data_IF_448617271843
#
_entry.id   IF_448617271843
#
_cell.length_a   1.000
_cell.length_b   1.000
_cell.length_c   1.000
_cell.angle_alpha   90.00
_cell.angle_beta   90.00
_cell.angle_gamma   90.00
#
_symmetry.space_group_name_H-M   'P 1'
#
loop_
_entity.id
_entity.type
_entity.pdbx_description
1 polymer ?
#
# COMPACT_ATOMS: atom_id res chain seq x y z
N UNK A 1 -1.68 -12.62 -18.13
CA UNK A 1 -2.60 -13.13 -17.25
C UNK A 1 -2.36 -13.53 -15.71
N UNK A 2 -1.07 -13.70 -15.23
CA UNK A 2 -0.35 -13.22 -13.96
C UNK A 2 -0.48 -12.25 -13.26
N UNK A 3 -0.01 -11.23 -13.69
CA UNK A 3 -0.43 -9.94 -13.33
C UNK A 3 -1.28 -9.59 -12.93
N UNK A 4 -2.68 -9.54 -13.90
CA UNK A 4 -4.29 -9.46 -13.21
C UNK A 4 -4.44 -10.47 -12.14
N UNK A 5 -4.14 -10.95 -11.85
CA UNK A 5 -4.61 -11.77 -10.62
C UNK A 5 -4.17 -11.51 -9.41
N UNK A 6 -2.82 -10.21 -9.39
CA UNK A 6 -2.47 -9.82 -8.11
C UNK A 6 -3.06 -8.55 -7.79
N UNK A 7 -2.94 -7.92 -8.89
CA UNK A 7 -3.51 -7.09 -8.17
C UNK A 7 -5.10 -6.64 -7.83
N UNK A 8 -6.01 -7.99 -8.04
CA UNK A 8 -7.11 -8.19 -7.80
C UNK A 8 -7.04 -8.85 -6.47
N UNK A 9 -6.21 -9.42 -5.52
CA UNK A 9 -5.88 -9.83 -4.36
C UNK A 9 -5.03 -8.46 -3.30
N UNK A 10 -4.63 -7.51 -3.57
CA UNK A 10 -4.31 -6.27 -2.79
C UNK A 10 -4.90 -5.47 -2.93
N UNK A 11 -6.07 -5.44 -3.67
CA UNK A 11 -7.56 -4.24 -3.74
C UNK A 11 -8.40 -4.99 -3.22
N UNK A 12 -8.80 -6.79 -3.13
CA UNK A 12 -9.73 -7.39 -2.53
C UNK A 12 -9.80 -7.19 -1.23
N UNK A 13 -8.74 -6.71 -0.63
CA UNK A 13 -8.74 -6.34 1.01
C UNK A 13 -9.19 -5.10 1.11
N UNK A 14 -8.80 -4.11 0.41
CA UNK A 14 -9.43 -2.75 0.22
C UNK A 14 -11.29 -2.42 0.82
N UNK A 15 -11.98 -3.63 -0.69
CA UNK A 15 -13.21 -4.08 -0.23
C UNK A 15 -14.23 -4.47 0.34
N UNK A 16 -12.87 -5.16 1.28
CA UNK A 16 -13.61 -6.09 2.58
C UNK A 16 -13.62 -5.28 3.72
N UNK A 17 -13.50 -4.22 3.87
CA UNK A 17 -12.69 -3.25 5.17
C UNK A 17 -14.29 -2.15 5.40
N UNK A 18 -15.39 -2.87 5.54
CA UNK A 18 -16.36 -2.06 6.13
C UNK A 18 -16.91 -2.59 7.09
N UNK A 19 -15.90 -1.42 8.29
CA UNK A 19 -16.78 -1.59 9.80
C UNK A 19 -15.63 -0.77 10.39
N UNK A 20 -15.89 0.71 10.06
CA UNK A 20 -15.51 1.38 11.10
C UNK A 20 -13.72 1.73 11.74
N UNK A 21 -12.93 0.74 11.10
CA UNK A 21 -11.36 0.87 11.84
C UNK A 21 -10.64 0.93 10.58
N UNK A 22 -10.33 2.11 9.92
CA UNK A 22 -9.49 3.03 9.00
C UNK A 22 -8.23 2.53 9.19
N UNK A 23 -7.76 2.26 11.07
CA UNK A 23 -5.86 1.86 11.08
C UNK A 23 -5.86 0.36 10.92
N UNK A 24 -6.77 -0.31 11.15
CA UNK A 24 -6.63 -1.81 10.87
C UNK A 24 -7.00 -2.07 9.55
N UNK A 25 -7.80 -1.38 8.24
CA UNK A 25 -7.95 -1.56 6.65
C UNK A 25 -6.45 -0.90 6.23
N UNK A 26 -5.73 0.34 6.83
CA UNK A 26 -4.43 0.30 6.30
C UNK A 26 -2.99 -0.65 6.72
N UNK A 27 -2.98 -1.40 7.76
CA UNK A 27 -2.59 -2.08 7.93
C UNK A 27 -2.31 -3.22 7.39
N UNK A 28 -3.43 -4.08 7.15
CA UNK A 28 -4.15 -4.66 6.86
C UNK A 28 -3.55 -4.81 4.95
N UNK A 29 -3.93 -3.81 4.24
CA UNK A 29 -3.34 -3.83 3.01
C UNK A 29 -2.11 -3.06 3.03
N UNK A 30 -1.33 -2.50 3.98
CA UNK A 30 0.11 -2.60 4.05
C UNK A 30 0.88 -4.13 3.84
N UNK A 31 0.16 -4.86 5.00
CA UNK A 31 1.08 -6.30 5.34
C UNK A 31 0.94 -7.05 3.82
N UNK A 32 -0.27 -6.99 3.35
CA UNK A 32 -0.64 -7.77 2.09
C UNK A 32 0.39 -7.37 0.83
N UNK A 33 0.13 -5.69 0.79
CA UNK A 33 1.25 -5.12 -0.21
C UNK A 33 2.76 -5.75 0.06
N UNK A 34 3.14 -5.58 1.46
CA UNK A 34 4.87 -5.84 1.69
C UNK A 34 4.67 -7.49 1.27
N UNK A 35 3.93 -8.38 2.00
CA UNK A 35 4.02 -9.86 1.41
C UNK A 35 4.26 -10.36 -0.17
N UNK A 36 3.20 -9.38 -0.66
CA UNK A 36 3.59 -10.00 -2.37
C UNK A 36 4.27 -8.79 -2.99
N UNK A 37 5.12 -7.77 -2.35
CA UNK A 37 6.32 -7.55 -2.71
C UNK A 37 7.64 -8.23 -3.34
N UNK A 38 7.49 -8.82 -1.64
CA UNK A 38 8.60 -9.64 -1.12
C UNK A 38 8.83 -11.22 -1.50
N UNK A 39 7.63 -11.77 -2.63
CA UNK A 39 7.48 -13.43 -3.18
C UNK A 39 8.59 -13.01 -4.20
N UNK A 40 9.45 -13.98 -4.19
CA UNK A 40 10.50 -14.16 -5.45
C UNK A 40 10.04 -13.98 -6.89
N UNK A 41 8.86 -14.47 -7.38
CA UNK A 41 8.81 -14.19 -8.43
C UNK A 41 8.17 -12.86 -8.94
N UNK A 42 7.94 -11.81 -8.03
CA UNK A 42 7.72 -10.48 -8.09
C UNK A 42 8.98 -9.53 -8.11
N UNK A 43 9.76 -10.20 -7.78
CA UNK A 43 11.26 -9.43 -8.06
C UNK A 43 11.72 -9.84 -9.25
N UNK A 44 11.57 -11.04 -9.48
CA UNK A 44 11.91 -11.63 -10.98
C UNK A 44 11.01 -10.93 -12.09
N UNK A 45 9.96 -10.98 -12.19
CA UNK A 45 9.22 -9.98 -13.29
C UNK A 45 9.75 -8.86 -13.30
N UNK A 46 10.12 -8.12 -12.24
CA UNK A 46 10.13 -6.33 -12.25
C UNK A 46 11.50 -6.85 -12.72
N UNK A 47 12.61 -7.67 -12.47
CA UNK A 47 13.86 -7.52 -13.15
C UNK A 47 13.90 -7.55 -14.69
N UNK A 48 12.97 -8.29 -15.42
CA UNK A 48 13.13 -9.10 -16.44
C UNK A 48 12.42 -7.64 -17.52
N UNK A 49 11.10 -7.09 -16.93
CA UNK A 49 10.60 -6.38 -17.30
C UNK A 49 11.48 -4.87 -17.51
N UNK A 50 12.11 -4.42 -16.15
CA UNK A 50 12.86 -3.47 -16.49
C UNK A 50 14.27 -3.60 -17.24
N UNK A 51 14.66 -4.58 -17.51
CA UNK A 51 15.94 -5.05 -18.61
C UNK A 51 15.38 -4.57 -20.26
N UNK A 52 13.85 -4.86 -20.38
CA UNK A 52 13.18 -4.84 -21.90
C UNK A 52 12.82 -3.92 -21.67
N UNK A 53 12.46 -2.75 -20.88
CA UNK A 53 11.40 -1.94 -21.20
C UNK A 53 11.71 -0.67 -22.09
N UNK A 54 13.50 -0.14 -22.01
CA UNK A 54 14.22 0.22 -23.34
C UNK A 54 13.82 0.10 -24.66
N UNK A 55 14.02 -1.12 -25.15
CA UNK A 55 13.80 -1.73 -26.05
C UNK A 55 12.07 -2.07 -26.40
N UNK A 56 11.20 -2.41 -25.56
CA UNK A 56 9.37 -2.20 -25.54
C UNK A 56 9.10 -1.35 -24.77
N UNK A 57 9.04 -0.27 -24.50
CA UNK A 57 8.64 0.73 -24.45
C UNK A 57 6.83 0.72 -23.79
N UNK A 58 6.32 0.31 -25.07
CA UNK A 58 4.94 0.42 -24.81
C UNK A 58 4.28 -0.84 -24.11
N UNK A 59 5.03 -2.15 -24.19
CA UNK A 59 4.70 -2.78 -23.96
C UNK A 59 5.35 -2.76 -22.07
N UNK A 60 6.13 -2.02 -21.66
CA UNK A 60 6.18 -1.89 -20.50
C UNK A 60 5.48 -0.58 -19.56
N UNK A 61 4.77 0.35 -20.76
CA UNK A 61 3.94 1.17 -20.15
C UNK A 61 2.05 0.26 -19.54
N UNK A 62 2.19 -0.62 -20.77
CA UNK A 62 1.20 -1.69 -20.55
C UNK A 62 0.73 -2.45 -19.20
N UNK A 63 2.87 -2.80 -19.03
CA UNK A 63 2.68 -3.72 -17.94
C UNK A 63 1.88 -2.82 -16.64
N UNK A 64 2.75 -1.74 -16.39
CA UNK A 64 2.53 -0.54 -15.58
C UNK A 64 1.16 -0.01 -15.11
N UNK A 65 0.37 0.25 -15.93
CA UNK A 65 -0.79 0.58 -16.12
C UNK A 65 -1.49 -0.61 -16.07
N UNK A 66 -1.71 -1.44 -16.03
CA UNK A 66 -2.30 -3.41 -15.53
C UNK A 66 -1.53 -3.38 -14.19
N UNK A 67 -0.47 -3.31 -13.56
CA UNK A 67 0.34 -2.97 -12.41
C UNK A 67 -0.24 -2.51 -11.21
N UNK A 68 0.88 -1.63 -11.40
CA UNK A 68 1.14 -0.62 -10.39
C UNK A 68 -0.03 0.58 -10.18
N UNK A 69 -0.06 0.65 -11.82
CA UNK A 69 -1.25 2.09 -12.22
C UNK A 69 -2.66 1.69 -12.05
N UNK A 70 -3.16 0.11 -12.16
CA UNK A 70 -4.65 0.02 -11.42
C UNK A 70 -4.46 0.24 -10.02
N UNK A 71 -3.57 -0.14 -9.14
CA UNK A 71 -3.05 -0.44 -8.21
C UNK A 71 -3.36 1.01 -7.37
N UNK A 72 -3.06 2.10 -7.58
CA UNK A 72 -2.81 3.18 -7.81
C UNK A 72 -4.14 3.74 -7.34
N UNK A 73 -4.90 3.77 -8.91
CA UNK A 73 -6.08 3.94 -8.99
C UNK A 73 -6.93 3.42 -8.42
N UNK A 74 -7.06 2.28 -7.83
CA UNK A 74 -8.32 1.36 -6.33
C UNK A 74 -7.80 2.21 -5.39
N UNK A 75 -7.12 2.21 -5.10
CA UNK A 75 -6.58 3.22 -3.76
C UNK A 75 -6.65 4.35 -3.62
N UNK A 76 -6.75 5.22 -4.56
CA UNK A 76 -7.76 6.58 -4.66
C UNK A 76 -9.04 6.65 -4.53
N UNK A 77 -9.67 5.92 -5.55
CA UNK A 77 -10.78 6.23 -5.42
C UNK A 77 -11.31 5.39 -3.92
N UNK A 78 -11.07 4.35 -3.59
CA UNK A 78 -11.19 4.03 -2.48
C UNK A 78 -10.46 5.39 -0.33
N UNK A 79 -9.47 6.01 -0.92
CA UNK A 79 -9.38 7.41 -0.69
C UNK A 79 -10.28 8.33 -0.60
N UNK A 80 -10.72 8.68 -1.85
CA UNK A 80 -11.56 9.62 -1.92
C UNK A 80 -13.39 9.43 -0.98
N UNK A 81 -13.32 7.68 -1.02
CA UNK A 81 -14.62 7.29 -0.28
C UNK A 81 -14.54 7.82 1.38
N UNK A 82 -13.25 7.50 1.64
CA UNK A 82 -12.94 7.67 3.44
C UNK A 82 -12.78 9.24 3.46
N UNK A 83 -12.42 10.13 2.59
CA UNK A 83 -12.86 11.34 2.64
C UNK A 83 -14.12 12.27 2.46
N UNK A 84 -15.15 11.21 1.89
CA UNK A 84 -16.14 11.84 1.65
C UNK A 84 -17.18 11.41 3.04
N UNK A 85 -16.29 10.13 3.56
CA UNK A 85 -16.91 9.74 5.26
C UNK A 85 -16.40 10.47 5.94
N UNK A 86 -15.13 11.63 5.90
CA UNK A 86 -14.83 12.76 6.71
C UNK A 86 -13.84 11.89 7.71
N UNK A 87 -13.50 10.79 7.32
CA UNK A 87 -12.29 10.11 8.14
C UNK A 87 -11.02 10.48 7.89
N UNK A 88 -10.67 10.83 6.82
CA UNK A 88 -9.21 11.35 6.19
C UNK A 88 -9.87 13.05 5.89
N UNK A 89 -8.25 14.01 6.03
CA UNK A 89 -8.45 15.21 5.49
C UNK A 89 -8.32 15.10 3.73
N UNK A 90 -9.45 15.80 3.26
CA UNK A 90 -9.55 16.13 1.84
C UNK A 90 -8.39 16.49 1.34
N UNK A 91 -7.60 15.65 0.42
CA UNK A 91 -6.63 16.30 -0.54
C UNK A 91 -6.65 15.90 -1.82
N UNK A 92 -5.89 15.90 -2.64
CA UNK A 92 -5.81 15.43 -3.95
C UNK A 92 -5.79 13.41 -4.03
N UNK A 93 -6.57 12.73 -3.70
CA UNK A 93 -6.81 10.84 -3.62
C UNK A 93 -5.82 10.36 -4.20
N UNK A 94 -5.57 11.00 -5.36
CA UNK A 94 -4.13 10.57 -6.10
C UNK A 94 -2.83 10.36 -5.48
N UNK A 95 -2.49 11.76 -4.84
CA UNK A 95 -1.41 11.92 -4.45
C UNK A 95 -1.52 11.40 -3.21
N UNK A 96 -2.24 11.21 -2.63
CA UNK A 96 -2.69 10.41 -0.99
C UNK A 96 -2.25 9.37 -1.54
N UNK A 97 -2.80 8.25 -2.63
CA UNK A 97 -2.58 7.07 -2.68
C UNK A 97 -1.28 6.70 -2.96
N UNK A 98 -0.68 7.12 -3.92
CA UNK A 98 0.75 7.27 -4.32
C UNK A 98 1.75 7.52 -3.16
N UNK A 99 1.86 8.76 -2.45
CA UNK A 99 2.53 8.86 -1.31
C UNK A 99 2.12 7.73 -0.11
N UNK A 100 0.75 7.38 -0.03
CA UNK A 100 0.73 5.92 1.32
C UNK A 100 1.71 4.27 0.40
N UNK A 101 1.47 4.21 -0.81
CA UNK A 101 2.38 3.61 -1.58
C UNK A 101 3.75 3.43 -1.23
N UNK A 102 4.79 4.71 -1.62
CA UNK A 102 5.64 5.03 -1.80
C UNK A 102 6.07 5.06 0.30
N UNK A 103 5.13 5.52 0.93
CA UNK A 103 5.41 5.15 2.61
C UNK A 103 5.86 3.89 2.72
N UNK A 104 4.73 2.86 2.38
CA UNK A 104 5.26 1.86 2.65
C UNK A 104 5.95 0.24 1.84
N UNK A 105 6.34 1.15 0.71
CA UNK A 105 7.52 0.28 0.09
C UNK A 105 8.65 0.75 0.59
N UNK A 106 8.72 1.91 0.90
CA UNK A 106 9.91 2.64 0.82
C UNK A 106 11.30 2.43 0.16
N UNK A 107 12.31 1.90 0.59
CA UNK A 107 13.25 1.54 -0.54
C UNK A 107 13.62 0.01 0.13
N UNK A 108 12.61 -0.64 0.16
CA UNK A 108 12.90 -1.76 0.56
C UNK A 108 12.99 -2.57 -0.93
N UNK A 109 12.54 -2.54 -2.40
CA UNK A 109 12.82 -2.76 -3.49
C UNK A 109 13.62 -2.41 -4.11
N UNK A 110 14.46 -1.35 -4.02
CA UNK A 110 15.56 -1.13 -3.71
C UNK A 110 16.71 -1.56 -3.94
N UNK A 111 16.64 -2.05 -2.27
CA UNK A 111 17.39 -2.89 -1.39
C UNK A 111 17.92 -4.01 -2.12
N UNK A 112 16.64 -4.59 -2.60
CA UNK A 112 16.21 -5.88 -2.94
C UNK A 112 17.16 -6.11 -4.60
N UNK A 113 16.98 -5.25 -5.53
CA UNK A 113 17.47 -4.66 -6.60
C UNK A 113 19.24 -5.09 -6.44
N UNK A 114 19.28 -4.17 -5.71
CA UNK A 114 20.69 -3.80 -5.27
C UNK A 114 21.61 -5.16 -4.00
N UNK A 115 20.70 -6.11 -4.17
CA UNK A 115 21.52 -7.53 -3.09
C UNK A 115 21.61 -6.70 -1.47
N UNK A 116 21.29 -5.91 -1.38
CA UNK A 116 21.42 -5.42 -0.13
C UNK A 116 20.38 -6.03 0.83
N UNK A 117 20.36 -6.00 2.33
CA UNK A 117 19.84 -6.38 3.37
C UNK A 117 18.24 -5.59 3.64
N UNK A 118 17.45 -6.35 3.13
CA UNK A 118 15.88 -5.64 2.89
C UNK A 118 15.00 -6.51 3.98
N UNK A 119 13.89 -6.22 4.12
CA UNK A 119 12.38 -6.85 5.05
C UNK A 119 11.82 -8.14 4.56
N UNK A 120 13.23 -8.90 4.73
CA UNK A 120 12.75 -10.04 4.06
C UNK A 120 12.40 -10.97 5.23
N UNK A 121 12.03 -10.51 6.82
CA UNK A 121 10.71 -11.18 7.97
C UNK A 121 9.94 -10.31 7.71
N UNK A 122 8.86 -11.61 8.29
CA UNK A 122 7.54 -11.00 8.40
C UNK A 122 7.25 -9.96 9.67
N UNK A 123 8.39 -10.35 10.67
CA UNK A 123 7.70 -9.24 11.86
C UNK A 123 8.47 -8.03 11.50
N UNK A 124 9.45 -8.01 11.00
CA UNK A 124 10.18 -6.62 10.20
C UNK A 124 9.52 -6.10 9.56
N UNK A 125 8.72 -6.81 8.50
CA UNK A 125 7.54 -5.92 7.33
C UNK A 125 6.09 -5.57 8.14
N UNK A 126 5.97 -6.19 9.16
CA UNK A 126 4.76 -5.81 10.12
C UNK A 126 4.75 -4.49 10.66
N UNK A 127 5.97 -4.18 11.60
CA UNK A 127 6.72 -3.27 12.05
C UNK A 127 6.76 -2.29 10.92
N UNK A 128 6.93 -2.23 10.01
CA UNK A 128 7.39 -1.43 9.07
C UNK A 128 5.48 -0.51 8.49
N UNK A 129 4.84 -1.85 8.59
CA UNK A 129 3.81 -1.25 7.64
C UNK A 129 3.20 -0.48 8.80
N UNK A 130 3.02 -0.82 10.24
CA UNK A 130 2.56 -0.50 11.44
C UNK A 130 3.08 1.00 11.38
N UNK A 131 4.66 1.32 11.03
CA UNK A 131 5.06 2.46 11.21
C UNK A 131 4.49 3.60 9.78
N UNK A 132 3.90 3.13 8.82
CA UNK A 132 4.20 3.75 7.41
C UNK A 132 2.58 4.22 7.64
N UNK A 133 1.73 3.07 7.98
CA UNK A 133 0.34 3.27 7.88
C UNK A 133 0.14 4.68 9.26
N UNK A 134 0.99 4.27 10.28
CA UNK A 134 0.51 5.27 11.89
C UNK A 134 1.13 6.89 11.33
N UNK A 135 2.09 7.06 10.49
CA UNK A 135 2.59 8.10 9.68
C UNK A 135 1.47 8.99 8.66
N UNK A 136 0.77 8.37 7.85
CA UNK A 136 0.06 8.41 6.80
C UNK A 136 -1.26 9.19 7.56
N UNK A 137 -2.15 8.34 8.82
CA UNK A 137 -2.95 8.62 9.51
C UNK A 137 -2.77 10.14 10.43
N UNK A 138 -1.38 10.33 10.87
CA UNK A 138 -0.36 11.05 11.60
C UNK A 138 -1.05 12.46 10.24
N UNK A 139 -0.79 12.37 9.55
CA UNK A 139 -0.81 13.56 8.64
C UNK A 139 -1.96 13.79 7.37
N UNK A 140 -2.95 12.75 7.62
CA UNK A 140 -3.98 12.76 6.92
C UNK A 140 -5.20 12.54 7.75
N UNK A 141 -5.44 11.71 8.92
CA UNK A 141 -6.38 11.43 9.51
C UNK A 141 -7.17 12.95 10.18
N UNK A 142 -8.62 12.84 10.08
CA UNK A 142 -9.47 14.39 10.71
C UNK A 142 -8.98 13.76 12.03
N UNK A 143 -9.35 15.44 13.07
CA UNK A 143 -9.16 15.02 13.87
C UNK A 143 -10.04 14.36 14.70
N UNK A 144 -11.49 14.23 14.49
CA UNK A 144 -12.30 13.40 15.55
C UNK A 144 -11.82 11.91 15.20
N UNK A 145 -11.06 11.39 13.86
CA UNK A 145 -10.50 10.13 13.78
C UNK A 145 -9.45 9.96 14.24
N UNK A 146 -8.89 11.19 14.66
CA UNK A 146 -7.78 10.49 15.70
C UNK A 146 -8.07 10.49 17.04
N UNK A 147 -8.95 11.14 17.86
CA UNK A 147 -9.67 10.94 19.06
C UNK A 147 -10.49 10.36 18.95
N UNK A 148 -10.72 9.01 17.72
CA UNK A 148 -11.23 7.84 18.18
C UNK A 148 -10.37 6.73 18.53
N UNK A 149 -9.17 6.81 17.49
CA UNK A 149 -8.17 5.85 17.48
C UNK A 149 -7.24 6.22 19.28
N UNK A 150 -7.44 6.92 19.77
CA UNK A 150 -6.35 7.54 21.00
C UNK A 150 -7.49 7.16 22.18
N UNK A 151 -8.65 6.85 21.85
CA UNK A 151 -9.55 6.32 23.16
C UNK A 151 -9.58 4.76 22.90
N UNK A 152 -9.53 4.08 21.81
CA UNK A 152 -9.47 2.74 21.82
C UNK A 152 -8.58 2.29 22.13
N UNK A 153 -7.00 2.74 21.89
CA UNK A 153 -6.35 2.51 22.70
C UNK A 153 -6.03 1.99 23.98
N UNK A 154 -6.56 3.21 24.70
CA UNK A 154 -6.95 3.06 26.59
C UNK A 154 -7.59 1.95 26.67
N UNK A 155 -8.61 1.70 26.37
CA UNK A 155 -9.60 0.48 26.41
C UNK A 155 -9.49 -1.19 26.32
N UNK A 156 -7.57 -1.02 25.47
CA UNK A 156 -7.43 -2.76 25.32
C UNK A 156 -6.35 -2.98 26.31
N UNK A 157 -6.60 -2.39 27.41
CA UNK A 157 -5.15 -2.80 28.89
C UNK A 157 -5.77 -2.72 29.81
N UNK A 158 -7.08 -2.85 29.87
CA UNK A 158 -8.18 -3.45 30.86
C UNK A 158 -9.14 -4.61 30.61
#
# INVERSE_FOLDING_TARGET
RVMQRHVSRATAGLRSLDQGDLRGSLLQFATDYLEHCNQPHVGQACRVIAADAAQFPEEARTLYRHGAGALTLHLAEWIETVCMRGQLRHDDPHFMAELLLSMIAGLDFEKQRFHTPHRADAAVRRRWAEFSVDSFLRAFATPETAAASHSNQHRSFS
#
